data_IF_128190852053
#
_entry.id   IF_128190852053
#
_cell.length_a   1.000
_cell.length_b   1.000
_cell.length_c   1.000
_cell.angle_alpha   90.00
_cell.angle_beta   90.00
_cell.angle_gamma   90.00
#
_symmetry.space_group_name_H-M   'P 1'
#
loop_
_entity.id
_entity.type
_entity.pdbx_description
1 polymer ?
#
# COMPACT_ATOMS: atom_id res chain seq x y z
N UNK A 1 11.59 29.71 -9.95
CA UNK A 1 12.57 28.40 -10.46
C UNK A 1 13.14 28.49 -11.42
N UNK A 2 14.64 27.92 -11.50
CA UNK A 2 15.54 27.77 -12.85
C UNK A 2 15.09 26.45 -13.27
N UNK A 3 14.72 26.53 -14.78
CA UNK A 3 14.10 25.26 -15.47
C UNK A 3 15.68 24.80 -16.34
N UNK A 4 15.96 23.90 -16.46
CA UNK A 4 17.09 23.25 -17.63
C UNK A 4 16.63 22.39 -18.14
N UNK A 5 16.76 22.75 -19.50
CA UNK A 5 16.32 21.70 -20.97
C UNK A 5 17.40 20.64 -21.11
N UNK A 6 16.53 19.21 -20.90
CA UNK A 6 17.33 17.95 -21.20
C UNK A 6 17.02 17.69 -22.39
N UNK A 7 18.23 16.97 -23.52
CA UNK A 7 17.20 16.85 -24.49
C UNK A 7 18.17 15.44 -25.17
N UNK A 8 17.14 14.76 -25.17
CA UNK A 8 17.48 12.96 -25.83
C UNK A 8 17.09 12.74 -27.63
N UNK A 9 18.44 11.84 -28.13
CA UNK A 9 17.83 11.51 -29.71
C UNK A 9 16.83 10.23 -29.33
N UNK A 10 16.18 10.21 -30.06
CA UNK A 10 14.83 9.09 -30.22
C UNK A 10 14.38 9.08 -31.62
N UNK A 11 13.88 7.65 -32.03
CA UNK A 11 14.03 7.54 -32.95
C UNK A 11 12.45 8.17 -33.69
N UNK A 12 11.87 8.25 -35.24
CA UNK A 12 10.71 8.93 -35.07
C UNK A 12 9.49 8.82 -35.06
N UNK A 13 9.78 7.28 -34.99
CA UNK A 13 8.66 6.66 -34.50
C UNK A 13 8.29 6.36 -32.94
N UNK A 14 9.43 6.12 -31.98
CA UNK A 14 9.15 6.16 -30.75
C UNK A 14 8.73 7.46 -30.39
N UNK A 15 9.07 8.79 -31.04
CA UNK A 15 8.58 9.91 -30.59
C UNK A 15 7.10 10.36 -30.96
N UNK A 16 6.84 9.57 -32.04
CA UNK A 16 5.07 9.55 -32.47
C UNK A 16 4.41 8.76 -31.29
N UNK A 17 4.86 7.42 -31.47
CA UNK A 17 3.64 6.26 -30.49
C UNK A 17 3.90 7.20 -28.89
N UNK A 18 5.06 8.06 -28.56
CA UNK A 18 4.99 8.38 -26.61
C UNK A 18 3.77 10.01 -27.18
N UNK A 19 4.02 10.55 -28.03
CA UNK A 19 2.98 11.74 -28.37
C UNK A 19 1.62 11.38 -28.36
N UNK A 20 1.14 9.64 -28.76
CA UNK A 20 -0.12 9.25 -29.23
C UNK A 20 -0.19 9.16 -27.35
N UNK A 21 0.93 8.15 -26.94
CA UNK A 21 0.38 7.58 -25.67
C UNK A 21 0.23 9.11 -24.78
N UNK A 22 0.69 10.03 -24.70
CA UNK A 22 0.53 11.25 -23.48
C UNK A 22 -0.77 12.09 -23.92
N UNK A 23 -1.10 12.17 -25.19
CA UNK A 23 -2.50 12.52 -25.91
C UNK A 23 -3.75 11.53 -25.35
N UNK A 24 -3.71 10.37 -25.08
CA UNK A 24 -4.70 9.53 -24.46
C UNK A 24 -4.85 9.52 -23.18
N UNK A 25 -3.95 9.83 -22.68
CA UNK A 25 -3.33 10.24 -20.93
C UNK A 25 -3.94 11.37 -20.34
N UNK A 26 -3.96 12.45 -21.19
CA UNK A 26 -3.91 14.33 -21.22
C UNK A 26 -2.74 14.79 -20.46
N UNK A 27 -1.62 14.04 -20.71
CA UNK A 27 -0.05 14.62 -19.80
C UNK A 27 0.58 15.40 -20.77
N UNK A 28 1.28 16.24 -20.71
CA UNK A 28 2.32 16.47 -21.85
C UNK A 28 3.67 16.20 -21.93
N UNK A 29 4.50 15.51 -22.84
CA UNK A 29 5.63 14.83 -23.20
C UNK A 29 6.40 15.06 -21.86
N UNK A 30 6.51 16.53 -21.66
CA UNK A 30 7.41 16.75 -20.35
C UNK A 30 7.07 16.67 -18.75
N UNK A 31 6.42 16.72 -18.89
CA UNK A 31 5.37 15.93 -17.33
C UNK A 31 5.57 15.13 -17.37
N UNK A 32 5.14 14.31 -18.07
CA UNK A 32 5.51 12.86 -18.42
C UNK A 32 6.80 12.26 -18.07
N UNK A 33 7.77 12.71 -18.77
CA UNK A 33 8.84 12.75 -19.10
C UNK A 33 9.98 13.00 -17.15
N UNK A 34 9.54 14.18 -16.77
CA UNK A 34 9.70 14.89 -15.35
C UNK A 34 9.01 13.47 -14.83
N UNK A 35 7.96 13.08 -14.80
CA UNK A 35 7.66 12.14 -13.54
C UNK A 35 8.06 10.96 -13.65
N UNK A 36 8.84 10.47 -15.26
CA UNK A 36 9.92 8.91 -14.92
C UNK A 36 11.01 9.42 -14.56
N UNK A 37 11.42 10.39 -14.87
CA UNK A 37 12.71 10.40 -14.37
C UNK A 37 12.97 10.85 -12.71
N UNK A 38 11.47 11.73 -12.41
CA UNK A 38 11.69 11.74 -10.71
C UNK A 38 11.58 10.92 -9.91
N UNK A 39 10.51 9.47 -10.60
CA UNK A 39 10.08 7.83 -10.32
C UNK A 39 11.31 7.36 -9.93
N UNK A 40 12.17 7.42 -11.01
CA UNK A 40 13.65 6.68 -11.18
C UNK A 40 14.92 7.53 -10.56
N UNK A 41 14.93 8.78 -10.33
CA UNK A 41 15.72 9.82 -9.39
C UNK A 41 15.51 9.41 -7.78
N UNK A 42 14.13 9.55 -7.59
CA UNK A 42 13.68 9.25 -5.91
C UNK A 42 13.92 7.38 -5.67
N UNK A 43 15.46 7.98 -5.13
CA UNK A 43 15.83 7.38 -3.73
C UNK A 43 14.66 5.70 -3.77
N UNK A 44 15.65 4.73 -3.35
CA UNK A 44 14.61 3.21 -3.55
C UNK A 44 13.05 3.21 -2.62
N UNK A 45 12.38 3.55 -2.92
CA UNK A 45 10.97 3.39 -2.21
C UNK A 45 11.50 1.72 -1.27
N UNK A 46 11.81 1.89 -0.42
CA UNK A 46 11.65 0.60 0.20
C UNK A 46 10.61 -0.40 -0.47
N UNK A 47 10.96 -1.78 -0.57
CA UNK A 47 9.98 -2.54 -1.27
C UNK A 47 9.05 -3.01 -0.07
N UNK A 48 9.21 -2.59 1.58
CA UNK A 48 8.38 -2.93 2.62
C UNK A 48 8.51 -1.50 3.13
N UNK A 49 7.84 -0.73 3.30
CA UNK A 49 7.42 0.37 4.11
C UNK A 49 6.41 -0.18 5.74
N UNK A 50 7.18 0.21 6.69
CA UNK A 50 6.19 -0.01 8.25
C UNK A 50 5.49 1.27 8.72
N UNK A 51 4.51 0.33 8.99
CA UNK A 51 3.84 1.66 9.58
C UNK A 51 2.23 1.40 10.25
N UNK A 52 1.44 1.95 11.02
CA UNK A 52 0.84 1.98 11.93
C UNK A 52 -0.75 2.07 10.91
N UNK A 53 -1.73 0.92 11.02
CA UNK A 53 -3.05 1.11 10.55
C UNK A 53 -3.77 2.51 11.60
N UNK A 54 -4.67 2.71 10.73
CA UNK A 54 -5.23 3.88 11.48
C UNK A 54 -6.96 3.90 10.97
N UNK A 55 -7.97 3.67 11.51
CA UNK A 55 -8.75 3.77 10.78
C UNK A 55 -9.91 5.34 11.61
N UNK A 56 -10.17 6.03 10.76
CA UNK A 56 -10.89 7.01 11.08
C UNK A 56 -12.39 7.25 10.88
N UNK A 57 -13.64 7.96 11.48
CA UNK A 57 -15.00 8.24 11.43
C UNK A 57 -14.96 9.53 10.82
N UNK A 58 -15.48 10.06 10.14
CA UNK A 58 -15.73 11.14 9.20
C UNK A 58 -17.29 11.31 8.92
N UNK A 59 -17.80 12.00 10.87
CA UNK A 59 -18.98 11.91 10.60
C UNK A 59 -19.89 13.20 10.03
N UNK A 60 -19.20 13.97 9.19
CA UNK A 60 -19.91 14.52 8.05
C UNK A 60 -20.67 13.59 6.97
N UNK A 61 -20.15 12.90 6.56
CA UNK A 61 -20.41 11.96 5.77
C UNK A 61 -21.18 10.39 6.03
N UNK A 62 -21.16 10.27 7.38
CA UNK A 62 -21.30 8.62 8.02
C UNK A 62 -20.71 8.11 6.99
N UNK A 63 -19.13 7.48 6.79
CA UNK A 63 -18.28 7.33 6.12
C UNK A 63 -17.16 6.39 7.21
N UNK A 64 -16.11 5.90 7.02
CA UNK A 64 -14.63 5.53 7.75
C UNK A 64 -13.48 6.07 6.38
N UNK A 65 -12.53 6.02 6.90
CA UNK A 65 -11.64 5.99 6.48
C UNK A 65 -10.50 5.54 6.79
N UNK A 66 -9.62 4.01 5.92
CA UNK A 66 -8.51 3.24 6.16
C UNK A 66 -7.09 4.10 5.64
N UNK A 67 -6.58 4.44 6.86
CA UNK A 67 -5.14 4.84 6.72
C UNK A 67 -4.16 4.26 7.37
N UNK A 68 -2.45 4.01 6.52
CA UNK A 68 -1.83 3.89 7.65
C UNK A 68 -0.65 4.82 7.63
N UNK A 69 -0.81 5.29 8.95
CA UNK A 69 0.44 6.30 9.42
C UNK A 69 1.82 5.87 9.23
N UNK A 70 2.89 5.69 8.04
CA UNK A 70 4.04 5.49 8.40
C UNK A 70 5.03 6.07 9.19
N UNK A 71 6.43 5.09 9.40
CA UNK A 71 7.11 5.61 10.29
C UNK A 71 7.87 6.85 10.00
N UNK A 72 7.80 7.05 8.36
CA UNK A 72 8.05 8.24 7.75
C UNK A 72 7.65 9.63 8.47
N UNK A 73 6.28 9.73 9.03
CA UNK A 73 5.06 10.41 9.18
C UNK A 73 4.72 10.91 8.30
N UNK A 74 4.75 10.49 6.90
CA UNK A 74 3.29 10.13 5.80
C UNK A 74 2.26 9.40 6.39
N UNK A 75 1.61 10.01 5.67
CA UNK A 75 -0.08 9.11 5.93
C UNK A 75 -0.76 9.12 4.95
N UNK A 76 -0.75 7.41 4.39
CA UNK A 76 -1.65 7.10 2.79
C UNK A 76 -2.23 6.27 3.23
N UNK A 77 -3.73 6.93 2.48
CA UNK A 77 -5.11 6.33 2.59
C UNK A 77 -5.05 5.04 1.65
N UNK A 78 -5.48 4.03 2.22
CA UNK A 78 -5.86 2.62 1.37
C UNK A 78 -7.16 2.63 1.42
N UNK A 79 -8.53 2.84 1.96
CA UNK A 79 -9.63 2.78 1.84
C UNK A 79 -10.47 4.02 2.37
N UNK A 80 -11.18 4.75 1.36
CA UNK A 80 -12.67 5.81 1.88
C UNK A 80 -13.60 5.60 1.46
N UNK A 81 -14.56 6.30 1.84
CA UNK A 81 -15.73 6.03 1.90
C UNK A 81 -16.40 4.84 2.14
N UNK A 82 -15.93 3.76 3.52
CA UNK A 82 -15.83 3.07 3.86
C UNK A 82 -17.58 3.06 4.33
N UNK A 83 -18.04 2.32 4.04
CA UNK A 83 -19.37 2.26 5.29
C UNK A 83 -19.54 1.73 6.79
N UNK A 84 -20.46 1.89 7.65
CA UNK A 84 -20.33 0.72 8.54
C UNK A 84 -20.49 -0.43 8.79
N UNK A 85 -21.32 -0.88 7.79
CA UNK A 85 -21.94 -2.09 7.59
C UNK A 85 -20.56 -2.95 7.16
N UNK A 86 -19.20 -2.69 6.21
CA UNK A 86 -18.84 -3.08 5.64
C UNK A 86 -17.44 -3.52 6.45
N UNK A 87 -17.42 -2.19 7.79
CA UNK A 87 -16.28 -2.75 8.93
C UNK A 87 -17.03 -4.02 9.94
N UNK A 88 -18.08 -3.88 10.37
CA UNK A 88 -18.94 -4.87 11.08
C UNK A 88 -18.38 -5.82 10.75
N UNK A 89 -18.87 -6.39 9.13
CA UNK A 89 -18.60 -7.05 8.46
C UNK A 89 -17.32 -7.81 8.39
N UNK A 90 -16.68 -6.80 8.04
CA UNK A 90 -14.98 -7.12 8.08
C UNK A 90 -14.66 -7.50 9.73
N UNK A 91 -14.63 -7.15 10.62
CA UNK A 91 -14.82 -7.31 12.21
C UNK A 91 -15.00 -8.69 12.31
N UNK A 92 -16.07 -8.71 12.07
CA UNK A 92 -16.81 -10.50 12.01
C UNK A 92 -15.51 -11.52 11.21
N UNK A 93 -15.74 -11.52 10.29
CA UNK A 93 -14.61 -12.28 9.62
C UNK A 93 -13.20 -12.13 10.20
N UNK A 94 -13.04 -11.15 10.33
CA UNK A 94 -11.14 -11.22 10.82
C UNK A 94 -11.06 -11.83 11.63
N UNK A 95 -12.12 -11.70 12.87
CA UNK A 95 -12.46 -12.19 14.19
C UNK A 95 -12.17 -13.91 14.25
N UNK A 96 -13.44 -14.53 13.15
CA UNK A 96 -13.36 -15.90 13.07
C UNK A 96 -12.00 -16.11 12.69
N UNK A 97 -11.32 -15.67 11.21
CA UNK A 97 -10.19 -16.47 10.81
C UNK A 97 -8.90 -16.54 11.60
N UNK A 98 -8.94 -15.36 12.90
CA UNK A 98 -7.97 -15.25 13.96
C UNK A 98 -8.41 -16.54 15.28
N UNK A 99 -10.20 -16.72 15.86
CA UNK A 99 -9.83 -17.77 16.21
C UNK A 99 -9.77 -19.41 15.97
N UNK A 100 -10.00 -19.03 14.04
CA UNK A 100 -9.94 -20.42 13.72
C UNK A 100 -7.94 -21.14 13.73
N UNK A 101 -7.17 -19.74 13.22
CA UNK A 101 -5.63 -20.11 13.05
C UNK A 101 -5.14 -20.12 15.51
N UNK A 102 -6.14 -19.58 16.12
CA UNK A 102 -5.99 -19.88 17.49
C UNK A 102 -5.87 -21.84 17.63
N UNK A 103 -6.96 -21.82 17.23
CA UNK A 103 -7.42 -23.65 17.21
C UNK A 103 -6.25 -24.25 16.63
N UNK A 104 -6.09 -24.15 15.24
CA UNK A 104 -5.67 -25.31 14.88
C UNK A 104 -3.88 -25.01 14.98
N UNK A 105 -3.31 -23.93 15.53
CA UNK A 105 -2.05 -23.57 16.75
C UNK A 105 -2.29 -24.46 17.65
N UNK A 106 -3.36 -24.51 18.55
CA UNK A 106 -3.79 -25.24 19.78
C UNK A 106 -3.63 -24.34 21.14
N UNK A 107 -4.21 -22.72 20.38
CA UNK A 107 -3.14 -21.67 21.62
C UNK A 107 -4.80 -21.52 22.10
N UNK A 108 -4.79 -22.30 23.74
CA UNK A 108 -6.11 -22.03 24.08
C UNK A 108 -6.27 -20.75 25.49
N UNK A 109 -5.33 -19.97 25.38
CA UNK A 109 -4.90 -18.87 26.27
C UNK A 109 -4.55 -18.03 25.57
N UNK A 110 -4.84 -16.65 25.88
CA UNK A 110 -5.12 -15.34 25.49
C UNK A 110 -3.47 -15.25 26.00
N UNK A 111 -2.19 -14.67 24.74
CA UNK A 111 -1.29 -14.37 25.15
C UNK A 111 -0.04 -15.43 24.99
N UNK A 112 -0.46 -16.89 25.18
CA UNK A 112 0.44 -17.72 25.08
C UNK A 112 1.04 -17.92 23.16
N UNK A 113 2.62 -18.40 23.50
CA UNK A 113 2.98 -18.29 22.16
C UNK A 113 2.71 -19.96 21.47
N UNK A 114 3.07 -19.81 20.04
CA UNK A 114 2.75 -21.35 19.89
C UNK A 114 3.88 -21.44 19.78
N UNK A 115 4.11 -22.84 20.54
CA UNK A 115 5.70 -23.70 20.20
C UNK A 115 5.83 -24.76 18.96
N UNK A 116 6.81 -24.26 17.90
CA UNK A 116 6.89 -25.24 17.13
C UNK A 116 7.61 -26.97 18.00
N UNK A 117 5.97 -28.43 17.25
CA UNK A 117 6.32 -29.27 18.26
C UNK A 117 7.97 -30.20 17.73
N UNK A 118 8.95 -30.00 17.09
CA UNK A 118 10.21 -29.98 16.59
C UNK A 118 10.95 -29.53 17.77
N UNK A 119 10.61 -28.69 18.97
CA UNK A 119 11.34 -28.14 19.56
C UNK A 119 10.88 -28.72 20.88
N UNK A 120 9.93 -29.42 20.82
CA UNK A 120 9.35 -30.40 22.33
C UNK A 120 9.95 -31.92 21.84
N UNK A 121 9.76 -32.60 20.87
CA UNK A 121 10.23 -33.82 20.83
C UNK A 121 11.85 -34.14 20.92
N UNK A 122 12.42 -33.14 21.19
CA UNK A 122 14.01 -33.61 21.22
C UNK A 122 14.57 -33.57 19.84
N UNK A 123 15.82 -33.49 19.05
CA UNK A 123 16.51 -34.75 17.84
C UNK A 123 16.87 -35.93 18.53
N UNK A 124 16.11 -36.41 18.46
CA UNK A 124 16.31 -38.30 18.48
C UNK A 124 17.33 -38.33 17.18
#
# INVERSE_FOLDING_TARGET
>A
MEFKSVSAKMSREDVTLFKSFCEKKGVSPSELIRELILRELKVPIPHTVAGSNIIHYDKGKDVFVWSVALDTGEKIDVLRNVSPDFLEDLVNIIGRGLDERASFIGKTKKGSVAVPSNILRGEK
#
